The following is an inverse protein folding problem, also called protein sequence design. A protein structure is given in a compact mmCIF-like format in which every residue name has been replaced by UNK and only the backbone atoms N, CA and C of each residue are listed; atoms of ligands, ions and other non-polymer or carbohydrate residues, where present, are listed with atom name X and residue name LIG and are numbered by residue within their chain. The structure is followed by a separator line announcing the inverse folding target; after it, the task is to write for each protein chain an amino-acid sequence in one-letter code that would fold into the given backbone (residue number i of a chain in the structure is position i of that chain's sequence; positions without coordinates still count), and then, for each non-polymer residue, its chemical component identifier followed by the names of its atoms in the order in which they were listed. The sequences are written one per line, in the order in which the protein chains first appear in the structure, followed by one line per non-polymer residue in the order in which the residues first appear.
data_IF_605015573377
#
_entry.id   IF_605015573377
#
_cell.length_a   1.000
_cell.length_b   1.000
_cell.length_c   1.000
_cell.angle_alpha   90.00
_cell.angle_beta   90.00
_cell.angle_gamma   90.00
#
_symmetry.space_group_name_H-M   'P 1'
#
loop_
_entity.id
_entity.type
_entity.pdbx_description
1 polymer ?
#
# COMPACT_ATOMS: atom_id res chain seq x y z
N UNK A 1 -18.44 -10.73 69.67
CA UNK A 1 -19.70 -10.87 68.75
C UNK A 1 -19.97 -9.87 67.68
N UNK A 2 -19.57 -9.88 66.38
CA UNK A 2 -19.84 -10.52 65.16
C UNK A 2 -21.67 -9.77 65.03
N UNK A 3 -21.62 -9.11 63.80
CA UNK A 3 -21.28 -9.24 62.56
C UNK A 3 -21.87 -8.19 61.37
N UNK A 4 -21.38 -8.11 60.40
CA UNK A 4 -21.38 -7.19 59.26
C UNK A 4 -22.93 -7.04 58.67
N UNK A 5 -22.74 -5.66 58.17
CA UNK A 5 -23.40 -5.46 56.63
C UNK A 5 -23.20 -3.57 56.49
N UNK A 6 -22.36 -3.10 55.66
CA UNK A 6 -22.43 -3.62 54.10
C UNK A 6 -23.60 -2.41 53.54
N UNK A 7 -22.88 -1.89 52.04
CA UNK A 7 -23.79 -1.70 51.45
C UNK A 7 -24.99 -0.38 51.26
N UNK A 8 -25.22 0.65 50.01
CA UNK A 8 -24.46 1.61 49.34
C UNK A 8 -24.84 2.46 48.82
N UNK A 9 -23.07 3.25 47.78
CA UNK A 9 -23.15 4.66 47.77
C UNK A 9 -23.87 4.04 46.18
N UNK A 10 -24.76 4.54 44.76
CA UNK A 10 -24.87 4.46 43.52
C UNK A 10 -23.82 5.30 43.36
N UNK A 11 -22.44 3.91 42.65
CA UNK A 11 -21.69 4.32 41.64
C UNK A 11 -22.39 5.02 40.46
N UNK A 12 -22.17 5.84 40.03
CA UNK A 12 -22.29 6.36 38.50
C UNK A 12 -21.47 5.54 37.73
N UNK A 13 -21.94 4.81 36.97
CA UNK A 13 -20.71 3.99 36.03
C UNK A 13 -20.91 5.27 35.31
N UNK A 14 -19.75 5.92 35.07
CA UNK A 14 -19.04 6.45 33.74
C UNK A 14 -18.87 5.27 32.48
N UNK A 15 -19.53 5.73 31.86
CA UNK A 15 -20.06 4.81 30.34
C UNK A 15 -18.52 4.73 29.90
N UNK A 16 -18.26 3.11 29.81
CA UNK A 16 -16.91 2.85 29.36
C UNK A 16 -16.71 3.03 27.61
N UNK A 17 -17.70 3.20 27.23
CA UNK A 17 -18.47 3.62 25.43
C UNK A 17 -17.71 4.80 24.77
N UNK A 18 -16.98 5.48 25.50
CA UNK A 18 -16.65 6.63 24.57
C UNK A 18 -14.91 6.57 24.58
N UNK A 19 -13.89 5.73 24.98
CA UNK A 19 -13.15 5.62 24.72
C UNK A 19 -12.58 4.61 23.76
N UNK A 20 -13.38 4.00 23.19
CA UNK A 20 -13.57 3.63 21.69
C UNK A 20 -12.92 4.35 20.28
N UNK A 21 -13.65 5.83 20.24
CA UNK A 21 -13.56 6.47 19.38
C UNK A 21 -12.45 7.16 19.18
N UNK A 22 -11.35 6.86 19.86
CA UNK A 22 -9.82 7.56 20.18
C UNK A 22 -8.61 6.80 19.62
N UNK A 23 -8.95 5.54 19.09
CA UNK A 23 -7.69 4.95 18.45
C UNK A 23 -7.73 4.79 16.79
N UNK A 24 -6.84 5.71 16.43
CA UNK A 24 -6.30 6.24 15.19
C UNK A 24 -5.51 4.53 15.13
N UNK A 25 -5.25 3.71 15.18
CA UNK A 25 -5.09 2.35 14.46
C UNK A 25 -6.50 1.60 14.16
N UNK A 26 -7.52 2.20 14.16
CA UNK A 26 -8.67 1.08 14.04
C UNK A 26 -9.44 2.06 13.44
N UNK A 27 -9.58 3.38 12.94
CA UNK A 27 -10.16 3.73 11.88
C UNK A 27 -9.09 4.93 11.28
N UNK A 28 -9.17 4.06 9.57
CA UNK A 28 -8.32 4.68 8.49
C UNK A 28 -8.80 5.74 7.83
N UNK A 29 -10.05 5.96 8.44
CA UNK A 29 -10.66 7.44 7.72
C UNK A 29 -10.17 8.71 8.82
N UNK A 30 -9.57 8.39 10.01
CA UNK A 30 -8.81 9.61 10.80
C UNK A 30 -7.47 9.46 10.77
N UNK A 31 -6.80 9.29 9.46
CA UNK A 31 -5.32 9.37 9.77
C UNK A 31 -5.19 10.54 8.71
N UNK A 32 -4.60 11.82 9.04
CA UNK A 32 -5.09 13.39 8.96
C UNK A 32 -4.25 13.34 8.02
N UNK A 33 -2.79 12.47 7.32
CA UNK A 33 -2.09 12.86 6.13
C UNK A 33 -2.51 12.03 4.52
N UNK A 34 -3.31 10.95 5.30
CA UNK A 34 -3.74 10.01 4.15
C UNK A 34 -5.32 11.17 3.78
N UNK A 35 -6.22 11.65 4.89
CA UNK A 35 -6.63 12.35 4.65
C UNK A 35 -6.38 13.66 3.56
N UNK A 36 -5.53 14.13 3.65
CA UNK A 36 -4.89 15.93 3.73
C UNK A 36 -4.80 15.36 1.86
N UNK A 37 -3.80 14.02 2.31
CA UNK A 37 -3.75 13.13 0.35
C UNK A 37 -4.86 13.13 -0.71
N UNK A 38 -5.94 12.34 -0.37
CA UNK A 38 -7.01 12.35 -0.50
C UNK A 38 -7.70 13.69 -1.37
N UNK A 39 -7.94 14.68 -0.24
CA UNK A 39 -8.46 15.81 -0.87
C UNK A 39 -7.66 16.36 -1.88
N UNK A 40 -6.65 16.58 -1.92
CA UNK A 40 -5.34 17.70 -2.35
C UNK A 40 -5.10 16.68 -3.47
N UNK A 41 -4.86 15.48 -3.66
CA UNK A 41 -4.43 14.97 -4.54
C UNK A 41 -5.51 13.40 -5.63
N UNK A 42 -6.03 12.90 -4.83
CA UNK A 42 -7.39 12.07 -5.26
C UNK A 42 -8.15 12.48 -5.74
N UNK A 43 -9.41 13.06 -4.63
CA UNK A 43 -10.40 13.56 -5.27
C UNK A 43 -10.31 14.37 -6.72
N UNK A 44 -9.80 15.23 -6.72
CA UNK A 44 -9.49 16.43 -8.17
C UNK A 44 -9.28 15.09 -9.39
N UNK A 45 -8.89 13.97 -9.29
CA UNK A 45 -8.44 13.36 -10.27
C UNK A 45 -9.37 11.79 -10.45
N UNK A 46 -10.08 11.83 -9.76
CA UNK A 46 -11.30 11.12 -9.65
C UNK A 46 -12.23 11.52 -10.47
N UNK A 47 -12.99 10.89 -11.75
CA UNK A 47 -14.20 11.75 -12.06
C UNK A 47 -15.66 11.91 -11.39
N UNK A 48 -16.01 13.18 -11.49
CA UNK A 48 -17.51 13.03 -10.22
C UNK A 48 -18.58 11.98 -10.87
N UNK A 49 -18.19 10.95 -11.49
CA UNK A 49 -19.33 10.33 -11.99
C UNK A 49 -18.89 8.82 -11.12
N UNK A 50 -17.53 8.75 -10.19
CA UNK A 50 -17.16 7.44 -9.51
C UNK A 50 -17.16 7.17 -8.42
N UNK A 51 -17.57 8.92 -7.77
CA UNK A 51 -17.58 9.11 -6.27
C UNK A 51 -18.42 8.62 -5.83
N UNK A 52 -19.68 8.76 -6.89
CA UNK A 52 -21.26 8.00 -6.68
C UNK A 52 -20.96 6.47 -6.15
N UNK A 53 -20.53 5.84 -7.09
CA UNK A 53 -20.00 4.08 -7.16
C UNK A 53 -18.76 4.08 -5.95
N UNK A 54 -18.09 4.94 -5.49
CA UNK A 54 -16.88 4.76 -4.48
C UNK A 54 -17.61 4.54 -3.41
N UNK A 55 -18.76 5.27 -3.00
CA UNK A 55 -19.37 5.26 -1.89
C UNK A 55 -20.62 4.41 -1.52
N UNK A 56 -20.97 3.84 -2.90
CA UNK A 56 -22.08 2.65 -2.64
C UNK A 56 -21.66 1.04 -3.02
N UNK A 57 -21.10 0.61 -2.48
CA UNK A 57 -21.11 -0.73 -1.75
C UNK A 57 -20.77 -1.54 -3.11
N UNK A 58 -20.29 -1.38 -4.25
CA UNK A 58 -20.14 -2.31 -5.55
C UNK A 58 -19.22 -1.85 -6.42
N UNK A 59 -17.88 -1.74 -5.90
CA UNK A 59 -16.72 -1.26 -6.64
C UNK A 59 -16.09 -2.97 -6.88
N UNK A 60 -17.14 -3.69 -7.49
CA UNK A 60 -17.41 -5.02 -7.70
C UNK A 60 -16.90 -5.52 -9.30
N UNK A 61 -17.50 -5.00 -10.15
CA UNK A 61 -17.63 -5.25 -11.61
C UNK A 61 -16.74 -4.77 -12.21
N UNK A 62 -15.85 -4.32 -11.75
CA UNK A 62 -14.44 -4.10 -12.68
C UNK A 62 -14.08 -5.82 -13.02
N UNK A 63 -14.09 -6.49 -14.52
CA UNK A 63 -13.21 -7.45 -14.45
C UNK A 63 -12.09 -7.55 -13.73
N UNK A 64 -11.23 -8.74 -13.01
CA UNK A 64 -10.41 -8.57 -12.11
C UNK A 64 -9.16 -8.58 -13.57
N UNK A 65 -8.53 -7.33 -13.43
CA UNK A 65 -7.11 -7.46 -14.39
C UNK A 65 -6.21 -8.29 -14.02
N UNK A 66 -5.06 -8.52 -15.26
CA UNK A 66 -4.41 -9.53 -15.10
C UNK A 66 -3.51 -9.38 -14.18
N UNK A 67 -2.98 -10.58 -12.74
CA UNK A 67 -2.83 -10.36 -11.46
C UNK A 67 -0.88 -10.31 -12.11
N UNK A 68 -0.26 -10.10 -11.31
CA UNK A 68 0.99 -9.84 -11.39
C UNK A 68 2.33 -10.73 -12.28
N UNK A 69 1.58 -12.16 -11.69
CA UNK A 69 2.67 -13.00 -12.22
C UNK A 69 1.95 -13.20 -14.19
N UNK A 70 0.93 -12.93 -14.43
CA UNK A 70 0.20 -12.87 -15.72
C UNK A 70 1.05 -11.21 -16.67
N UNK A 71 0.99 -10.18 -15.61
CA UNK A 71 1.94 -9.19 -16.34
C UNK A 71 3.00 -9.60 -16.54
N UNK A 72 3.79 -10.21 -15.42
CA UNK A 72 5.60 -10.54 -15.65
C UNK A 72 5.28 -11.35 -17.16
N UNK A 73 4.30 -12.42 -17.32
CA UNK A 73 4.70 -13.39 -18.33
C UNK A 73 4.33 -12.58 -19.78
N UNK A 74 3.92 -12.04 -19.69
CA UNK A 74 2.93 -11.14 -21.01
C UNK A 74 4.53 -10.27 -21.59
N UNK A 75 4.94 -9.56 -20.32
CA UNK A 75 6.31 -8.96 -20.41
C UNK A 75 7.21 -9.64 -20.78
N UNK A 76 7.93 -10.42 -20.40
CA UNK A 76 8.82 -11.30 -21.01
C UNK A 76 8.41 -11.68 -22.10
N UNK A 77 7.07 -12.18 -22.84
CA UNK A 77 6.97 -12.86 -24.12
C UNK A 77 7.13 -11.46 -25.16
N UNK A 78 6.91 -10.33 -24.84
CA UNK A 78 6.48 -9.32 -25.77
C UNK A 78 8.35 -8.98 -25.95
N UNK A 79 9.22 -9.49 -24.94
CA UNK A 79 10.83 -9.42 -24.94
C UNK A 79 11.55 -10.81 -25.21
N UNK A 80 10.67 -11.50 -26.20
CA UNK A 80 10.98 -12.33 -27.04
C UNK A 80 11.92 -13.99 -26.27
N UNK A 81 11.45 -13.88 -24.49
CA UNK A 81 11.50 -14.95 -23.72
C UNK A 81 10.38 -16.22 -23.73
N UNK A 82 10.69 -17.30 -23.88
CA UNK A 82 9.95 -18.31 -24.00
C UNK A 82 9.50 -18.53 -21.76
N UNK A 83 8.58 -18.53 -21.99
CA UNK A 83 8.11 -18.48 -20.74
C UNK A 83 8.02 -19.98 -20.48
N UNK A 84 8.66 -21.26 -19.75
CA UNK A 84 7.63 -22.23 -19.68
C UNK A 84 7.51 -22.43 -17.86
N UNK A 85 6.65 -23.11 -17.45
CA UNK A 85 6.02 -23.62 -16.44
C UNK A 85 6.98 -24.80 -15.79
N UNK A 86 7.52 -24.82 -15.25
CA UNK A 86 7.95 -26.19 -14.20
C UNK A 86 6.97 -27.18 -13.53
N UNK A 87 6.56 -26.09 -11.92
CA UNK A 87 5.46 -26.44 -11.45
C UNK A 87 4.77 -25.64 -10.41
N UNK A 88 3.50 -25.94 -10.02
CA UNK A 88 2.61 -24.41 -9.53
C UNK A 88 2.79 -23.40 -10.02
N UNK A 89 3.83 -22.22 -9.45
CA UNK A 89 3.71 -20.70 -9.31
C UNK A 89 5.23 -20.24 -10.33
N UNK A 90 5.85 -21.57 -10.42
CA UNK A 90 7.76 -21.57 -10.80
C UNK A 90 7.44 -21.89 -12.39
N UNK A 91 7.85 -20.36 -12.91
CA UNK A 91 8.39 -20.69 -14.45
C UNK A 91 10.19 -20.34 -14.53
N UNK A 92 9.81 -21.03 -15.89
CA UNK A 92 11.95 -20.91 -16.06
C UNK A 92 11.50 -20.12 -17.39
N UNK A 93 12.83 -18.72 -17.54
CA UNK A 93 12.93 -17.87 -18.81
C UNK A 93 13.49 -18.45 -19.30
N UNK A 94 13.29 -18.35 -21.02
CA UNK A 94 14.48 -19.10 -21.48
C UNK A 94 14.59 -17.41 -22.88
N UNK A 95 15.88 -17.44 -23.30
CA UNK A 95 15.84 -16.58 -24.29
C UNK A 95 16.85 -16.85 -25.34
N UNK A 96 16.83 -16.96 -26.64
CA UNK A 96 17.50 -17.90 -27.66
C UNK A 96 17.82 -19.23 -26.97
N UNK A 97 17.06 -20.16 -26.58
CA UNK A 97 17.29 -20.94 -25.96
C UNK A 97 18.53 -21.69 -24.82
N UNK A 98 18.78 -20.43 -24.32
CA UNK A 98 19.88 -20.39 -23.04
C UNK A 98 18.81 -19.77 -21.87
N UNK A 99 18.63 -20.40 -20.40
CA UNK A 99 17.58 -20.25 -19.68
C UNK A 99 18.37 -19.04 -18.91
N UNK A 100 17.81 -17.61 -19.15
CA UNK A 100 18.08 -16.39 -18.20
C UNK A 100 17.86 -16.04 -16.98
N UNK A 101 16.37 -16.73 -16.49
CA UNK A 101 16.20 -16.49 -15.32
C UNK A 101 14.86 -17.81 -15.48
N UNK A 102 13.89 -16.82 -14.06
CA UNK A 102 13.09 -17.49 -13.57
C UNK A 102 12.05 -16.62 -12.91
N UNK A 103 10.96 -17.15 -12.51
CA UNK A 103 9.74 -16.16 -11.81
C UNK A 103 8.97 -17.73 -10.68
N UNK A 104 8.52 -17.07 -9.75
CA UNK A 104 7.98 -17.77 -8.49
C UNK A 104 7.13 -16.88 -8.07
N UNK A 105 5.86 -17.09 -8.49
CA UNK A 105 4.76 -15.86 -8.07
C UNK A 105 4.94 -14.57 -8.54
N UNK A 106 5.24 -13.91 -7.95
CA UNK A 106 6.00 -12.56 -8.14
C UNK A 106 7.31 -12.09 -8.05
N UNK A 107 7.83 -13.08 -7.62
CA UNK A 107 9.63 -13.05 -7.41
C UNK A 107 10.20 -13.18 -8.70
N UNK A 108 11.09 -12.59 -9.27
CA UNK A 108 12.05 -13.11 -10.03
C UNK A 108 13.20 -13.50 -9.61
N UNK A 109 14.27 -14.12 -10.51
CA UNK A 109 15.44 -14.34 -10.45
C UNK A 109 16.35 -13.20 -10.37
N UNK A 110 15.89 -12.03 -10.53
CA UNK A 110 16.80 -10.62 -10.06
C UNK A 110 16.99 -10.46 -8.34
N UNK A 111 15.62 -11.02 -7.53
CA UNK A 111 16.09 -11.13 -5.96
C UNK A 111 16.79 -12.72 -5.81
N UNK A 112 17.79 -12.65 -5.66
CA UNK A 112 18.49 -13.81 -4.76
C UNK A 112 18.11 -14.09 -3.68
N UNK A 113 18.13 -15.39 -3.43
CA UNK A 113 17.80 -16.06 -2.10
C UNK A 113 18.22 -15.67 -0.75
N UNK A 114 19.56 -14.69 -0.75
CA UNK A 114 19.73 -13.93 0.50
C UNK A 114 18.80 -12.46 0.72
N UNK A 115 19.05 -11.86 -0.92
CA UNK A 115 17.80 -10.79 -0.50
C UNK A 115 16.43 -10.97 0.03
N UNK A 116 15.95 -12.27 -0.39
CA UNK A 116 14.85 -12.63 0.24
C UNK A 116 14.56 -13.09 1.28
N UNK A 117 15.60 -14.15 1.85
CA UNK A 117 15.48 -13.69 3.35
C UNK A 117 15.90 -12.99 3.85
N UNK A 118 16.43 -11.76 3.77
CA UNK A 118 16.29 -10.65 4.33
C UNK A 118 15.65 -9.69 4.19
N UNK A 119 14.68 -9.97 3.12
CA UNK A 119 13.41 -9.22 3.16
C UNK A 119 12.13 -9.61 3.99
N UNK A 120 12.34 -11.06 4.04
CA UNK A 120 10.92 -11.66 5.20
C UNK A 120 11.57 -11.52 6.24
N UNK A 121 12.48 -10.80 6.94
CA UNK A 121 12.96 -10.93 8.37
C UNK A 121 13.12 -9.36 8.75
N UNK A 122 12.26 -8.60 9.39
CA UNK A 122 12.27 -7.16 9.62
C UNK A 122 13.29 -6.77 10.35
N UNK A 123 13.96 -8.02 10.61
CA UNK A 123 15.02 -7.57 12.06
C UNK A 123 16.30 -7.36 11.55
N UNK A 124 16.41 -8.56 10.15
CA UNK A 124 17.67 -8.59 9.44
C UNK A 124 17.39 -7.24 8.72
N UNK A 125 16.26 -6.88 8.13
CA UNK A 125 16.43 -5.50 6.57
C UNK A 125 16.71 -4.22 7.85
N UNK A 126 16.15 -4.33 8.93
CA UNK A 126 16.82 -3.38 9.44
C UNK A 126 17.76 -3.27 9.82
N UNK A 127 18.63 -4.35 10.21
CA UNK A 127 20.28 -4.31 10.98
C UNK A 127 21.03 -3.82 9.43
N UNK A 128 20.61 -3.75 7.97
CA UNK A 128 21.19 -3.87 6.87
C UNK A 128 21.06 -2.09 6.76
N UNK A 129 19.37 -1.41 6.72
CA UNK A 129 19.53 -0.03 6.58
C UNK A 129 20.42 0.54 7.74
N UNK A 130 20.20 -0.22 9.02
CA UNK A 130 21.02 0.71 9.84
C UNK A 130 22.87 1.01 9.85
N UNK A 131 23.32 -0.29 9.40
CA UNK A 131 24.90 -0.41 8.87
C UNK A 131 24.83 0.68 7.63
N UNK A 132 24.13 1.34 6.71
CA UNK A 132 23.82 2.11 5.83
C UNK A 132 23.57 3.24 6.05
N UNK A 133 23.40 3.49 7.62
CA UNK A 133 22.73 4.67 8.23
C UNK A 133 21.25 5.28 7.34
N UNK A 134 20.95 4.79 6.83
CA UNK A 134 19.52 4.74 6.13
C UNK A 134 18.27 5.01 7.17
N UNK A 135 17.05 6.13 7.23
CA UNK A 135 16.46 6.64 8.03
C UNK A 135 15.52 5.53 8.29
N UNK A 136 14.99 4.95 9.38
CA UNK A 136 14.66 4.24 10.05
C UNK A 136 13.21 4.69 11.08
N UNK A 137 11.86 4.06 11.32
CA UNK A 137 11.16 4.62 11.74
C UNK A 137 11.44 4.81 13.45
N UNK A 138 10.96 5.99 14.10
CA UNK A 138 11.31 6.17 15.36
C UNK A 138 10.50 5.31 16.19
N UNK A 139 10.80 4.49 17.71
CA UNK A 139 10.11 4.29 18.41
C UNK A 139 9.13 4.94 18.69
N UNK A 140 8.24 4.91 18.49
CA UNK A 140 6.68 5.91 19.03
C UNK A 140 6.12 6.88 18.01
N UNK A 141 7.18 6.83 16.76
CA UNK A 141 6.54 8.06 16.03
C UNK A 141 5.40 7.53 15.50
N UNK A 142 3.74 8.67 15.28
CA UNK A 142 2.68 8.39 14.83
C UNK A 142 2.69 8.00 13.76
N UNK A 143 2.21 6.45 13.23
CA UNK A 143 2.20 6.54 11.72
C UNK A 143 0.72 7.40 11.26
N UNK A 144 0.11 8.32 11.82
CA UNK A 144 -1.05 8.55 10.98
C UNK A 144 -0.25 10.15 10.64
N UNK A 145 1.22 10.40 10.99
CA UNK A 145 1.76 12.07 10.73
C UNK A 145 2.42 11.75 9.30
N UNK A 146 2.53 10.07 8.89
CA UNK A 146 3.12 10.63 7.51
C UNK A 146 2.29 9.21 6.08
N UNK A 147 2.81 9.69 5.02
CA UNK A 147 1.79 9.19 3.90
C UNK A 147 2.76 7.81 3.74
N UNK A 148 1.86 6.97 3.85
CA UNK A 148 2.57 5.34 3.34
C UNK A 148 3.03 5.84 1.52
N UNK A 149 3.91 5.46 1.49
CA UNK A 149 4.27 5.45 -0.12
C UNK A 149 5.56 4.05 -0.45
N UNK A 150 4.59 3.45 -1.34
CA UNK A 150 5.47 2.04 -2.12
C UNK A 150 6.24 2.55 -3.03
N UNK A 151 7.37 2.59 -3.43
CA UNK A 151 8.49 2.91 -4.20
C UNK A 151 8.95 1.86 -5.25
N UNK A 152 8.41 1.33 -6.28
CA UNK A 152 9.17 0.14 -6.86
C UNK A 152 10.49 0.39 -7.81
N UNK A 153 11.49 -0.46 -7.31
CA UNK A 153 13.03 -0.38 -7.67
C UNK A 153 13.61 -1.82 -8.50
N UNK A 154 13.69 -0.90 -9.56
CA UNK A 154 14.35 -2.17 -11.32
C UNK A 154 15.50 -2.33 -10.72
N UNK A 155 17.21 -2.54 -10.20
CA UNK A 155 18.41 -2.41 -10.76
C UNK A 155 18.74 -1.25 -10.38
N UNK A 156 18.90 -0.59 -9.55
CA UNK A 156 18.44 0.45 -8.33
C UNK A 156 18.02 1.92 -9.65
N UNK A 157 16.86 1.65 -9.98
CA UNK A 157 16.38 2.72 -10.59
C UNK A 157 14.69 2.64 -10.12
N UNK A 158 14.25 3.77 -9.53
CA UNK A 158 12.80 3.52 -9.09
C UNK A 158 12.36 3.75 -10.48
N UNK A 159 11.09 2.85 -10.60
CA UNK A 159 9.91 2.89 -11.94
C UNK A 159 9.12 3.34 -11.55
N UNK A 160 8.40 3.23 -10.57
CA UNK A 160 7.09 3.32 -10.10
C UNK A 160 6.88 4.15 -8.53
N UNK A 161 5.91 4.74 -8.31
CA UNK A 161 5.66 4.94 -7.08
C UNK A 161 3.71 5.25 -6.85
N UNK A 162 3.56 4.41 -5.66
CA UNK A 162 1.97 4.79 -5.29
C UNK A 162 1.77 4.95 -3.52
N UNK A 163 0.54 5.46 -3.96
CA UNK A 163 -0.18 5.25 -2.34
C UNK A 163 -1.11 4.68 -2.18
N UNK A 164 -1.49 3.81 -1.09
CA UNK A 164 -2.68 3.33 -1.39
C UNK A 164 -3.51 3.96 -0.38
N UNK A 165 -4.84 4.33 -1.01
CA UNK A 165 -5.81 5.27 0.23
C UNK A 165 -7.30 4.30 0.48
N UNK A 166 -7.11 3.78 1.78
CA UNK A 166 -8.67 3.10 1.97
C UNK A 166 -9.85 4.27 1.66
N UNK A 167 -10.62 2.71 0.57
CA UNK A 167 -11.65 3.39 0.33
C UNK A 167 -12.50 4.68 0.96
N UNK A 168 -12.78 4.30 2.32
CA UNK A 168 -13.51 5.17 2.98
C UNK A 168 -12.62 6.31 3.47
N UNK A 169 -11.70 6.93 3.21
CA UNK A 169 -11.06 7.92 3.10
C UNK A 169 -11.38 8.71 2.18
N UNK A 170 -11.04 8.21 0.39
CA UNK A 170 -11.88 8.97 -0.64
C UNK A 170 -12.99 9.47 -0.61
N UNK A 171 -13.70 8.58 -0.02
CA UNK A 171 -15.40 8.99 0.80
C UNK A 171 -15.73 10.43 1.15
N UNK A 172 -14.97 9.98 2.57
CA UNK A 172 -14.94 11.36 3.57
C UNK A 172 -14.10 12.72 2.64
N UNK A 173 -13.46 12.29 1.81
CA UNK A 173 -12.48 13.40 1.18
C UNK A 173 -13.62 14.26 0.45
N UNK A 174 -14.13 13.72 -0.74
CA UNK A 174 -15.06 13.87 -1.00
C UNK A 174 -16.49 14.62 -1.09
N UNK A 175 -16.87 14.24 0.40
CA UNK A 175 -18.05 14.92 1.11
C UNK A 175 -17.65 16.07 1.78
N UNK A 176 -16.57 16.08 2.28
CA UNK A 176 -16.05 17.46 2.32
C UNK A 176 -15.91 18.06 1.65
N UNK A 177 -15.55 18.33 0.51
CA UNK A 177 -15.17 19.24 -0.85
C UNK A 177 -16.81 19.54 -1.53
N UNK A 178 -17.33 18.59 -1.49
CA UNK A 178 -18.83 18.59 -1.98
C UNK A 178 -19.45 19.69 -0.34
N UNK A 179 -19.58 19.50 0.76
CA UNK A 179 -19.91 20.51 1.80
C UNK A 179 -19.30 21.59 1.45
N UNK A 180 -17.81 22.16 1.09
CA UNK A 180 -16.73 23.19 1.07
C UNK A 180 -17.49 24.10 0.01
N UNK A 181 -17.77 23.36 -0.93
CA UNK A 181 -18.69 24.05 -2.30
C UNK A 181 -20.10 24.59 -1.92
N UNK A 182 -20.32 24.36 -1.20
CA UNK A 182 -22.52 24.86 -0.92
C UNK A 182 -22.21 26.18 -0.23
N UNK A 183 -21.13 26.27 0.81
CA UNK A 183 -20.96 27.63 1.59
C UNK A 183 -21.34 29.30 0.57
N UNK A 184 -21.02 28.95 -0.33
CA UNK A 184 -21.16 30.00 -1.37
C UNK A 184 -22.82 30.28 -1.39
N UNK A 185 -23.74 28.96 -1.54
CA UNK A 185 -24.99 29.24 -2.63
C UNK A 185 -25.94 29.29 -0.69
N UNK A 186 -25.60 28.06 -0.13
CA UNK A 186 -26.75 27.57 0.87
C UNK A 186 -26.51 29.12 2.16
N UNK A 187 -26.86 30.26 2.01
CA UNK A 187 -27.47 31.34 2.97
C UNK A 187 -28.73 31.33 2.63
N UNK A 188 -29.77 30.43 2.73
CA UNK A 188 -31.45 29.86 2.71
C UNK A 188 -31.31 28.65 3.17
N UNK A 189 -32.30 27.90 3.74
CA UNK A 189 -32.82 27.02 4.35
C UNK A 189 -32.50 25.80 4.61
N UNK A 190 -32.05 26.50 5.97
CA UNK A 190 -31.97 25.37 6.97
C UNK A 190 -33.53 25.01 7.65
N UNK A 191 -33.74 23.78 7.12
CA UNK A 191 -34.84 22.79 8.19
C UNK A 191 -34.94 21.75 8.11
N UNK A 192 -34.56 20.59 8.09
CA UNK A 192 -35.61 19.26 7.89
C UNK A 192 -34.68 18.02 8.39
N UNK A 193 -35.16 16.86 9.25
CA UNK A 193 -34.77 15.97 9.46
C UNK A 193 -33.06 14.86 9.71
N UNK A 194 -33.14 15.21 11.09
CA UNK A 194 -32.38 14.02 11.55
C UNK A 194 -32.34 12.44 11.09
N UNK A 195 -32.12 11.72 10.61
CA UNK A 195 -31.96 10.08 10.41
C UNK A 195 -30.39 9.38 10.27
N UNK A 196 -30.31 8.30 11.53
CA UNK A 196 -29.49 7.75 11.29
C UNK A 196 -29.43 6.11 10.93
N UNK A 197 -28.42 5.97 9.79
CA UNK A 197 -28.16 4.54 9.53
C UNK A 197 -27.55 3.67 10.58
N UNK A 198 -28.35 2.79 10.78
CA UNK A 198 -27.60 1.57 11.45
C UNK A 198 -26.92 0.06 11.12
N UNK A 199 -26.28 0.01 12.42
CA UNK A 199 -24.79 -1.09 12.17
C UNK A 199 -25.84 -1.87 11.73
N UNK A 200 -25.17 -2.83 10.24
CA UNK A 200 -24.85 -4.16 10.35
C UNK A 200 -23.80 -4.83 10.21
N UNK A 201 -23.94 -5.99 11.02
CA UNK A 201 -22.42 -7.13 11.40
C UNK A 201 -22.93 -7.99 10.32
N UNK A 202 -21.56 -7.96 9.31
CA UNK A 202 -21.27 -9.16 8.12
C UNK A 202 -20.64 -10.16 9.07
N UNK A 203 -21.47 -11.70 9.10
CA UNK A 203 -21.11 -12.60 9.40
C UNK A 203 -20.33 -13.37 8.53
N UNK A 204 -19.24 -14.31 8.96
CA UNK A 204 -18.30 -15.56 8.93
C UNK A 204 -18.44 -15.94 7.27
N UNK A 205 -17.05 -15.90 7.44
CA UNK A 205 -16.84 -16.50 6.04
C UNK A 205 -15.06 -17.57 6.78
N UNK A 206 -15.19 -18.85 7.54
CA UNK A 206 -13.82 -19.37 7.60
C UNK A 206 -13.47 -20.13 6.10
N UNK A 207 -12.34 -20.15 6.37
CA UNK A 207 -11.37 -21.34 5.29
C UNK A 207 -9.99 -20.96 4.66
N UNK A 208 -9.45 -21.30 5.47
CA UNK A 208 -7.69 -21.58 4.28
C UNK A 208 -6.80 -20.22 4.95
N UNK A 209 -5.62 -20.25 5.09
CA UNK A 209 -4.51 -21.38 5.69
C UNK A 209 -3.55 -21.09 6.52
N UNK A 210 -3.25 -22.14 7.09
CA UNK A 210 -1.98 -21.95 8.38
C UNK A 210 -0.93 -20.87 8.46
N UNK A 211 -0.27 -19.51 8.93
CA UNK A 211 0.94 -19.25 9.48
C UNK A 211 1.91 -18.16 9.53
N UNK A 212 0.83 -16.86 8.75
CA UNK A 212 1.21 -16.01 8.42
C UNK A 212 1.19 -14.74 9.21
N UNK A 213 1.91 -13.96 9.61
CA UNK A 213 1.70 -13.06 10.65
C UNK A 213 0.55 -12.31 9.53
N UNK A 214 -0.02 -10.80 9.92
CA UNK A 214 -1.12 -10.57 9.36
C UNK A 214 -0.14 -9.61 8.64
N UNK A 215 0.18 -9.77 7.18
CA UNK A 215 0.31 -8.70 6.20
C UNK A 215 0.09 -7.55 6.61
N UNK A 216 0.47 -6.50 6.84
CA UNK A 216 0.06 -5.59 6.96
C UNK A 216 -1.50 -4.39 5.98
N UNK A 217 -2.13 -4.69 7.14
CA UNK A 217 -3.70 -4.32 6.48
C UNK A 217 -4.02 -2.57 5.85
N UNK A 218 -2.92 -1.91 6.01
CA UNK A 218 -2.48 -0.88 5.47
C UNK A 218 -1.84 -0.85 3.85
N UNK A 219 -1.46 -2.06 3.37
CA UNK A 219 -1.09 -2.09 1.86
C UNK A 219 -1.94 -3.05 1.51
N UNK A 220 -2.42 -3.97 2.06
CA UNK A 220 -3.52 -4.75 1.43
C UNK A 220 -4.84 -4.30 0.86
N UNK A 221 -5.56 -3.63 1.21
CA UNK A 221 -6.64 -2.74 1.28
C UNK A 221 -6.44 -1.27 0.46
N UNK A 222 -7.35 -0.71 -0.50
CA UNK A 222 -7.47 0.34 -0.66
C UNK A 222 -7.22 1.05 -2.32
N UNK A 223 -7.34 1.86 -2.75
CA UNK A 223 -7.27 2.53 -4.01
C UNK A 223 -5.92 2.72 -4.12
N UNK A 224 -5.30 2.33 -5.27
CA UNK A 224 -3.83 2.47 -5.52
C UNK A 224 -3.65 3.62 -6.18
N UNK A 225 -2.47 4.08 -6.09
CA UNK A 225 -2.75 5.86 -6.70
C UNK A 225 -1.45 5.97 -7.08
N UNK A 226 -1.29 6.39 -8.50
CA UNK A 226 0.28 6.85 -9.23
C UNK A 226 0.81 8.21 -8.44
N UNK A 227 1.71 8.32 -7.87
CA UNK A 227 2.68 9.70 -7.66
C UNK A 227 3.45 9.41 -7.82
N UNK A 228 4.13 8.78 -8.82
CA UNK A 228 5.07 8.85 -9.06
C UNK A 228 6.44 10.24 -9.75
N UNK A 229 5.41 10.83 -10.91
CA UNK A 229 5.95 12.06 -10.96
C UNK A 229 5.51 12.82 -10.26
N UNK A 230 5.07 13.22 -8.82
CA UNK A 230 4.67 14.00 -8.14
C UNK A 230 5.81 13.65 -6.55
N UNK A 231 6.78 12.55 -6.57
CA UNK A 231 7.12 12.30 -5.77
C UNK A 231 8.84 12.91 -5.87
N UNK A 232 9.26 13.51 -4.67
CA UNK A 232 10.36 14.18 -5.09
C UNK A 232 12.08 13.03 -5.45
N UNK A 233 12.91 13.33 -5.51
CA UNK A 233 13.59 13.14 -6.54
C UNK A 233 14.44 12.42 -5.34
N UNK A 234 14.37 12.97 -4.52
CA UNK A 234 15.12 12.61 -2.70
C UNK A 234 14.49 11.93 -2.29
N UNK A 235 13.33 10.77 -2.15
CA UNK A 235 12.29 10.02 -1.50
C UNK A 235 12.71 8.99 -2.86
N UNK A 236 12.57 9.11 -4.20
CA UNK A 236 12.86 8.02 -4.98
C UNK A 236 14.25 7.88 -4.61
N UNK A 237 15.45 8.62 -4.97
CA UNK A 237 16.46 8.07 -4.25
C UNK A 237 16.50 7.51 -3.34
N UNK A 238 16.14 8.00 -2.23
CA UNK A 238 15.92 6.93 -0.35
C UNK A 238 15.61 5.40 -1.24
N UNK A 239 14.40 5.06 -1.77
CA UNK A 239 14.17 4.01 -1.84
C UNK A 239 15.16 3.68 -2.80
N UNK A 240 15.75 3.75 -3.80
CA UNK A 240 16.95 3.07 -4.46
C UNK A 240 17.88 3.19 -3.40
N UNK A 241 18.17 3.82 -2.39
CA UNK A 241 19.72 3.35 -1.44
C UNK A 241 19.24 2.74 -0.36
N UNK A 242 18.02 2.35 -0.24
CA UNK A 242 17.15 1.01 0.54
C UNK A 242 17.26 -0.46 0.03
N UNK A 243 16.72 -0.14 -1.40
CA UNK A 243 16.88 -1.50 -1.80
C UNK A 243 18.48 -1.96 -1.84
N UNK A 244 19.07 -1.12 -2.22
CA UNK A 244 20.60 -1.23 -2.35
C UNK A 244 21.19 -1.76 -1.30
N UNK A 245 20.87 -1.36 -0.12
CA UNK A 245 21.57 -1.63 1.17
C UNK A 245 21.52 -3.45 1.32
N UNK A 246 20.60 -4.17 0.85
CA UNK A 246 20.30 -5.15 0.93
C UNK A 246 20.95 -6.09 -0.37
N UNK A 247 22.19 -6.66 -0.34
CA UNK A 247 22.53 -7.43 -1.43
C UNK A 247 21.66 -8.77 -1.84
N UNK A 248 21.46 -8.74 -3.15
CA UNK A 248 20.82 -9.47 -4.12
C UNK A 248 19.24 -9.02 -3.91
N UNK A 249 18.94 -7.84 -3.81
CA UNK A 249 17.67 -7.05 -3.91
C UNK A 249 17.86 -6.32 -5.60
N UNK A 250 17.33 -7.36 -6.74
CA UNK A 250 17.59 -6.60 -8.13
C UNK A 250 15.90 -6.23 -8.51
N UNK A 251 14.94 -6.31 -7.72
CA UNK A 251 13.97 -5.93 -8.16
C UNK A 251 12.68 -5.87 -6.94
N UNK A 252 12.00 -5.41 -6.10
CA UNK A 252 11.36 -4.92 -5.25
C UNK A 252 10.66 -3.72 -5.05
N UNK A 253 9.77 -3.77 -4.25
CA UNK A 253 9.47 -2.12 -3.57
C UNK A 253 10.17 -1.74 -2.61
N UNK A 254 9.92 -0.53 -2.15
CA UNK A 254 10.33 -0.30 -0.84
C UNK A 254 9.16 0.73 0.18
N UNK A 255 8.72 0.20 1.03
CA UNK A 255 7.51 1.07 1.73
C UNK A 255 8.55 2.08 2.28
N UNK A 256 8.05 3.30 2.47
CA UNK A 256 8.78 4.29 3.21
C UNK A 256 7.14 5.28 3.34
N UNK A 257 7.51 6.19 4.99
CA UNK A 257 7.03 6.54 5.63
C UNK A 257 7.23 8.25 5.31
N UNK A 258 6.81 8.90 4.13
CA UNK A 258 6.50 10.48 3.94
C UNK A 258 6.05 11.18 4.80
N UNK A 259 6.68 12.42 5.25
CA UNK A 259 5.35 13.25 5.91
C UNK A 259 5.26 14.10 4.59
N UNK A 260 6.12 14.34 3.76
CA UNK A 260 5.33 15.48 2.43
C UNK A 260 6.19 14.34 1.14
N UNK A 261 5.38 14.03 -0.13
CA UNK A 261 5.86 13.95 -1.45
C UNK A 261 6.84 13.92 -1.85
N UNK A 262 7.37 15.54 -2.10
CA UNK A 262 8.03 16.57 -2.46
C UNK A 262 9.31 16.20 -1.95
N UNK A 263 9.58 15.67 -0.55
CA UNK A 263 10.60 15.72 0.16
C UNK A 263 11.08 14.44 1.30
N UNK A 264 12.35 14.32 0.88
CA UNK A 264 12.77 13.26 2.63
C UNK A 264 13.30 13.61 3.28
N UNK A 265 12.63 14.43 3.82
CA UNK A 265 13.55 15.09 5.65
C UNK A 265 12.34 14.54 6.15
N UNK A 266 12.55 13.71 7.13
CA UNK A 266 12.32 13.06 8.22
C UNK A 266 11.87 11.80 7.58
N UNK A 267 11.57 11.41 6.15
CA UNK A 267 11.04 10.03 5.60
C UNK A 267 11.94 9.05 5.87
N UNK A 268 11.21 7.94 6.59
CA UNK A 268 11.78 6.32 7.05
C UNK A 268 11.36 5.26 6.20
N UNK A 269 11.99 4.14 6.46
CA UNK A 269 11.77 3.09 5.31
C UNK A 269 11.21 2.13 6.40
N UNK A 270 9.94 1.74 5.83
CA UNK A 270 9.06 0.28 6.93
C UNK A 270 9.50 -0.50 6.39
N UNK A 271 9.78 -1.11 5.09
CA UNK A 271 10.05 -2.07 4.83
C UNK A 271 10.54 -2.47 3.27
N UNK A 272 11.16 -3.83 2.66
CA UNK A 272 11.71 -4.21 1.58
C UNK A 272 11.09 -5.27 1.53
N UNK A 273 10.03 -5.08 0.38
CA UNK A 273 9.07 -6.07 -0.32
C UNK A 273 9.62 -6.35 -1.79
N UNK A 274 9.53 -7.69 -1.78
CA UNK A 274 10.15 -8.76 -2.90
C UNK A 274 8.88 -8.83 -3.54
N UNK A 275 8.08 -9.17 -3.12
CA UNK A 275 6.65 -9.99 -3.45
C UNK A 275 5.70 -9.05 -3.76
N UNK A 276 6.13 -7.69 -3.98
CA UNK A 276 5.08 -6.52 -4.18
C UNK A 276 4.30 -6.33 -5.35
N UNK A 277 3.06 -6.03 -5.14
CA UNK A 277 2.31 -6.39 -6.17
C UNK A 277 2.32 -5.22 -7.01
N UNK A 278 2.66 -5.71 -8.22
CA UNK A 278 3.08 -5.12 -10.01
C UNK A 278 1.90 -4.47 -10.20
N UNK A 279 0.99 -5.44 -10.74
CA UNK A 279 -0.83 -4.82 -10.92
C UNK A 279 -0.76 -3.71 -10.51
N UNK A 280 -0.48 -3.25 -8.95
CA UNK A 280 -0.73 -2.14 -8.59
C UNK A 280 -0.09 -0.74 -9.24
N UNK A 281 0.98 -1.21 -9.63
CA UNK A 281 1.56 -0.14 -10.62
C UNK A 281 1.46 0.14 -11.52
N UNK A 282 1.57 -0.97 -12.43
CA UNK A 282 1.06 -1.17 -13.76
C UNK A 282 -0.31 -0.39 -13.64
N UNK A 283 -1.33 -0.58 -13.07
CA UNK A 283 -2.89 -0.57 -13.40
C UNK A 283 -3.37 -0.12 -12.03
N UNK A 284 -2.85 1.41 -11.66
CA UNK A 284 -3.48 2.12 -10.37
C UNK A 284 -4.62 2.29 -10.55
N UNK A 285 -5.45 2.28 -9.77
CA UNK A 285 -7.06 2.97 -9.86
C UNK A 285 -7.11 4.31 -9.90
N UNK A 286 -6.15 5.15 -9.71
CA UNK A 286 -6.15 6.79 -10.43
C UNK A 286 -4.04 7.05 -10.46
N UNK A 287 -4.72 7.68 -11.58
CA UNK A 287 -3.06 8.03 -12.51
C UNK A 287 -2.73 7.40 -13.28
N UNK A 288 -1.41 7.56 -13.78
CA UNK A 288 -0.67 7.04 -14.50
C UNK A 288 -0.20 5.52 -14.91
N UNK A 289 -0.22 4.25 -15.67
CA UNK A 289 0.08 3.19 -15.18
C UNK A 289 1.96 2.97 -15.26
N UNK A 290 2.53 2.76 -14.87
CA UNK A 290 4.31 2.55 -15.24
C UNK A 290 4.62 0.77 -15.38
N UNK A 291 5.57 1.05 -16.88
CA UNK A 291 5.68 -0.15 -17.10
C UNK A 291 6.66 -1.42 -16.35
N UNK A 292 6.33 -1.61 -14.86
CA UNK A 292 7.11 -1.94 -14.09
C UNK A 292 7.32 -3.83 -14.22
N UNK A 293 6.45 -4.29 -14.75
CA UNK A 293 6.98 -5.69 -15.64
C UNK A 293 7.82 -5.77 -16.49
N UNK A 294 7.58 -4.19 -17.27
CA UNK A 294 8.63 -4.38 -18.62
C UNK A 294 10.09 -4.19 -18.09
N UNK A 295 10.44 -3.49 -17.10
CA UNK A 295 11.28 -3.15 -16.80
C UNK A 295 12.12 -4.29 -16.10
N UNK A 296 11.31 -4.96 -15.39
CA UNK A 296 12.35 -6.46 -14.80
C UNK A 296 12.38 -6.93 -15.92
N UNK A 297 11.60 -7.39 -17.31
CA UNK A 297 11.76 -8.59 -18.14
C UNK A 297 13.12 -7.97 -18.77
N UNK A 298 13.35 -6.56 -19.23
CA UNK A 298 14.21 -5.92 -20.08
C UNK A 298 15.77 -6.68 -18.90
N UNK A 299 15.54 -5.83 -17.58
CA UNK A 299 16.29 -6.40 -16.81
C UNK A 299 17.34 -7.69 -16.35
N UNK A 300 16.15 -8.67 -16.76
CA UNK A 300 16.89 -9.61 -16.84
C UNK A 300 17.89 -10.07 -18.16
N UNK A 301 17.02 -10.01 -19.26
CA UNK A 301 17.61 -9.91 -20.48
C UNK A 301 19.20 -9.15 -20.60
N UNK A 302 19.09 -7.88 -19.79
CA UNK A 302 20.45 -7.22 -19.68
C UNK A 302 21.29 -7.75 -18.62
N UNK A 303 21.04 -8.72 -17.51
CA UNK A 303 21.72 -9.45 -16.40
C UNK A 303 22.18 -10.66 -17.27
N UNK A 304 21.62 -11.51 -17.91
CA UNK A 304 21.79 -12.80 -19.10
C UNK A 304 22.68 -12.28 -20.03
N UNK A 305 22.64 -11.09 -20.83
CA UNK A 305 23.91 -10.52 -21.75
C UNK A 305 25.49 -10.65 -21.60
N UNK A 306 25.62 -9.81 -19.63
CA UNK A 306 26.43 -9.92 -19.01
C UNK A 306 27.46 -11.07 -18.80
#
# INVERSE_FOLDING_TARGET
MSSDASSAAPHTALNPTIDTALNPALNPALHPALHRFALDYVVPRVPANTAGEAAGGEMTDRAPGPDSATLLREACERNRMDVRAIDGSGHTLIFAGVVVGGLEGRVTTLVRAYGRAVSDDAAATREHLKARKLPLPAEGEDPSTTLPVEVFVVAGTAVSAIVRVPAMTVTAAAEISAQGTTTEQAGAERAGAEQAPSSGTPSDARGADHGAEPRDQRWSTGLAVDVFDAVGKDVLALAVDAAQAVPGIGAGAVRLNVPELHSAAKASIEALVVDADIAAHERPDVGTGRGVSEAIAQQILEHASK
#
